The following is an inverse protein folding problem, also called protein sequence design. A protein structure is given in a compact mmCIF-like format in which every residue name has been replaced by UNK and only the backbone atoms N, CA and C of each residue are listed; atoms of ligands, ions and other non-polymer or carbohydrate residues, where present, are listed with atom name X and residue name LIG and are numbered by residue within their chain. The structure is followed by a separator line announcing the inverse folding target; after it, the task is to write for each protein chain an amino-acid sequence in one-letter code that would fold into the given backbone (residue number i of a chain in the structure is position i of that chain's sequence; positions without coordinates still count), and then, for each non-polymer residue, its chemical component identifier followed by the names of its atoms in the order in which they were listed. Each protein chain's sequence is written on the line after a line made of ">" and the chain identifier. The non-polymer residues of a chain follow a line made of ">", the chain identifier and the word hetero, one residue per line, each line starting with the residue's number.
data_IF_331720928569
#
_entry.id   IF_331720928569
#
_cell.length_a   1.000
_cell.length_b   1.000
_cell.length_c   1.000
_cell.angle_alpha   90.00
_cell.angle_beta   90.00
_cell.angle_gamma   90.00
#
_symmetry.space_group_name_H-M   'P 1'
#
loop_
_entity.id
_entity.type
_entity.pdbx_description
1 polymer ?
#
# COMPACT_ATOMS: atom_id res chain seq x y z
N UNK A 1 -4.82 -9.84 22.50
CA UNK A 1 -6.24 -9.20 21.25
C UNK A 1 -6.64 -8.30 22.63
N UNK A 2 -7.08 -7.03 22.68
CA UNK A 2 -7.75 -6.62 23.50
C UNK A 2 -9.04 -6.43 23.15
N UNK A 3 -10.34 -6.95 24.12
CA UNK A 3 -11.46 -6.76 24.30
C UNK A 3 -12.04 -5.87 24.75
N UNK A 4 -12.41 -4.69 24.01
CA UNK A 4 -13.02 -3.77 24.00
C UNK A 4 -15.00 -3.66 25.26
N UNK A 5 -15.08 -5.26 25.02
CA UNK A 5 -16.10 -5.47 26.08
C UNK A 5 -15.87 -5.92 27.40
N UNK A 6 -14.32 -6.61 27.75
CA UNK A 6 -14.22 -7.17 28.79
C UNK A 6 -13.06 -6.38 29.56
N UNK A 7 -12.44 -5.05 28.49
CA UNK A 7 -11.91 -3.80 29.16
C UNK A 7 -10.29 -4.81 29.33
N UNK A 8 -10.12 -5.82 28.44
CA UNK A 8 -8.89 -6.93 28.78
C UNK A 8 -8.54 -7.20 27.80
N UNK A 9 -6.69 -7.72 27.57
CA UNK A 9 -5.97 -8.03 26.87
C UNK A 9 -5.74 -9.92 27.13
N UNK A 10 -6.57 -10.27 26.13
CA UNK A 10 -6.62 -11.65 25.94
C UNK A 10 -5.27 -12.55 25.10
N UNK A 11 -4.38 -13.43 25.59
CA UNK A 11 -3.68 -14.14 24.97
C UNK A 11 -4.20 -14.24 23.50
N UNK A 12 -3.58 -14.60 22.10
CA UNK A 12 -4.09 -14.66 21.03
C UNK A 12 -2.96 -15.68 20.10
N UNK A 13 -2.59 -16.81 19.69
CA UNK A 13 -2.05 -17.89 19.12
C UNK A 13 -1.25 -16.90 17.60
N UNK A 14 -1.36 -15.75 17.82
CA UNK A 14 -0.67 -14.46 16.82
C UNK A 14 1.05 -14.94 17.59
N UNK A 15 1.34 -15.28 18.38
CA UNK A 15 2.80 -15.84 18.93
C UNK A 15 3.58 -15.97 18.22
N UNK A 16 3.06 -16.84 17.01
CA UNK A 16 3.91 -17.33 15.84
C UNK A 16 4.46 -15.77 14.55
N UNK A 17 3.26 -15.11 14.42
CA UNK A 17 3.20 -13.79 14.21
C UNK A 17 4.82 -12.74 14.72
N UNK A 18 3.93 -12.78 15.64
CA UNK A 18 5.02 -12.04 16.50
C UNK A 18 6.95 -12.35 16.31
N UNK A 19 7.04 -13.89 16.49
CA UNK A 19 8.28 -14.16 15.97
C UNK A 19 8.72 -13.59 14.91
N UNK A 20 7.89 -14.33 13.36
CA UNK A 20 7.88 -13.58 12.19
C UNK A 20 8.76 -11.82 12.30
N UNK A 21 7.59 -11.63 13.02
CA UNK A 21 8.30 -9.82 12.85
C UNK A 21 9.38 -9.63 13.74
N UNK A 22 9.86 -10.35 14.72
CA UNK A 22 10.59 -9.62 15.52
C UNK A 22 11.82 -9.29 14.77
N UNK A 23 12.39 -10.25 13.17
CA UNK A 23 13.16 -9.93 12.26
C UNK A 23 12.98 -9.07 11.00
N UNK A 24 12.01 -8.48 11.56
CA UNK A 24 11.59 -7.64 9.55
C UNK A 24 11.13 -6.42 10.25
N UNK A 25 11.11 -5.57 9.27
CA UNK A 25 10.65 -4.09 9.67
C UNK A 25 9.39 -4.00 9.10
N UNK A 26 8.28 -4.16 10.12
CA UNK A 26 7.07 -3.67 10.22
C UNK A 26 6.56 -2.54 9.08
N UNK A 27 6.20 -2.46 8.31
CA UNK A 27 5.91 -1.47 7.81
C UNK A 27 4.28 -0.61 7.96
N UNK A 28 3.46 -1.59 7.39
CA UNK A 28 1.54 -1.54 7.55
C UNK A 28 1.38 -2.64 7.67
N UNK A 29 -0.24 -2.13 8.39
CA UNK A 29 -1.18 -2.77 9.24
C UNK A 29 -2.27 -2.56 8.94
N UNK A 30 -3.25 -3.07 8.70
CA UNK A 30 -4.99 -2.95 8.70
C UNK A 30 -5.65 -4.47 8.78
N UNK A 31 -7.18 -3.97 9.31
CA UNK A 31 -8.15 -5.06 9.31
C UNK A 31 -9.40 -5.04 8.33
N UNK A 32 -9.38 -6.18 7.74
CA UNK A 32 -10.75 -5.84 6.63
C UNK A 32 -11.58 -7.50 7.30
N UNK A 33 -13.01 -6.60 7.80
CA UNK A 33 -13.89 -8.18 7.64
C UNK A 33 -13.42 -9.13 8.96
N UNK A 34 -12.80 -8.50 10.15
CA UNK A 34 -11.78 -9.71 10.85
C UNK A 34 -10.95 -10.25 10.60
N UNK A 35 -10.26 -9.94 9.42
CA UNK A 35 -8.96 -10.30 8.74
C UNK A 35 -7.89 -9.37 9.55
N UNK A 36 -6.72 -9.59 9.89
CA UNK A 36 -5.79 -8.65 10.06
C UNK A 36 -4.87 -9.13 9.13
N UNK A 37 -4.15 -7.91 8.57
CA UNK A 37 -3.25 -8.23 7.12
C UNK A 37 -1.86 -7.02 7.79
N UNK A 38 -0.80 -7.70 7.20
CA UNK A 38 1.10 -6.83 7.54
C UNK A 38 1.42 -6.98 6.31
N UNK A 39 1.81 -5.97 6.24
CA UNK A 39 3.31 -5.69 5.35
C UNK A 39 4.47 -5.30 6.08
N UNK A 40 5.59 -6.29 5.78
CA UNK A 40 6.71 -5.87 6.00
C UNK A 40 7.74 -6.08 4.82
N UNK A 41 9.08 -5.33 5.04
CA UNK A 41 10.32 -5.51 3.62
C UNK A 41 11.31 -6.89 4.86
N UNK A 42 11.76 -7.36 4.15
CA UNK A 42 12.49 -8.08 3.97
C UNK A 42 14.24 -7.53 5.02
N UNK A 43 14.54 -7.69 5.50
CA UNK A 43 15.74 -7.06 6.40
C UNK A 43 17.30 -6.88 5.41
N UNK A 44 17.51 -8.13 4.31
CA UNK A 44 18.38 -8.11 3.53
C UNK A 44 17.86 -7.34 2.28
N UNK A 45 16.38 -7.26 1.78
CA UNK A 45 16.21 -6.45 0.84
C UNK A 45 15.35 -6.01 1.20
N UNK A 46 15.08 -4.29 1.13
CA UNK A 46 14.07 -3.68 0.99
C UNK A 46 12.84 -3.28 -0.15
N UNK A 47 13.88 -3.97 -1.06
CA UNK A 47 12.92 -3.95 -2.38
C UNK A 47 11.26 -5.21 -2.51
N UNK A 48 12.29 -6.17 -1.72
CA UNK A 48 11.23 -7.09 -1.27
C UNK A 48 10.02 -6.82 -0.04
N UNK A 49 8.94 -6.78 -0.24
CA UNK A 49 7.48 -7.22 0.56
C UNK A 49 7.34 -8.50 0.84
N UNK A 50 6.44 -9.39 1.83
CA UNK A 50 5.69 -10.04 2.13
C UNK A 50 4.59 -9.25 2.87
N UNK A 51 3.06 -9.87 1.93
CA UNK A 51 2.07 -9.88 2.66
C UNK A 51 1.91 -11.13 3.43
N UNK A 52 1.20 -10.91 4.78
CA UNK A 52 0.71 -11.94 5.51
C UNK A 52 -0.57 -11.39 6.14
N UNK A 53 -1.53 -12.46 6.30
CA UNK A 53 -3.06 -12.42 6.79
C UNK A 53 -3.15 -13.15 7.70
N UNK A 54 -3.78 -12.79 8.73
CA UNK A 54 -4.16 -13.69 10.11
C UNK A 54 -5.74 -13.91 9.68
N UNK A 55 -6.94 -15.04 9.64
CA UNK A 55 -7.93 -14.94 9.60
C UNK A 55 -8.03 -15.30 11.36
N UNK A 56 -8.96 -14.24 11.93
CA UNK A 56 -9.66 -14.40 13.39
C UNK A 56 -10.44 -15.11 13.42
N UNK A 57 -11.11 -15.90 12.62
CA UNK A 57 -12.14 -16.96 12.40
C UNK A 57 -11.63 -17.95 12.48
N UNK A 58 -10.58 -18.53 11.53
CA UNK A 58 -10.36 -20.06 11.41
C UNK A 58 -8.95 -19.95 12.24
N UNK A 59 -8.27 -19.21 12.99
CA UNK A 59 -6.97 -19.06 13.67
C UNK A 59 -5.76 -19.22 12.60
N UNK A 60 -6.02 -18.86 11.32
CA UNK A 60 -5.49 -19.52 10.53
C UNK A 60 -4.20 -18.20 9.75
N UNK A 61 -3.15 -18.58 9.45
CA UNK A 61 -1.86 -17.04 9.25
C UNK A 61 -1.52 -17.74 7.35
N UNK A 62 -1.81 -16.83 6.43
CA UNK A 62 -1.25 -17.09 5.50
C UNK A 62 -0.40 -16.13 5.14
N UNK A 63 0.46 -16.85 4.27
CA UNK A 63 1.28 -15.46 2.93
C UNK A 63 0.18 -15.32 1.85
N UNK A 64 0.14 -14.35 1.03
CA UNK A 64 -0.16 -13.93 0.19
C UNK A 64 0.51 -13.29 -1.22
N UNK A 65 0.36 -13.92 -2.58
CA UNK A 65 0.95 -13.32 -3.35
C UNK A 65 1.60 -12.10 -3.73
N UNK A 66 2.96 -11.88 -3.88
CA UNK A 66 3.37 -10.28 -4.30
C UNK A 66 2.82 -9.66 -5.28
N UNK A 67 2.38 -8.73 -5.55
CA UNK A 67 1.69 -8.13 -6.76
C UNK A 67 2.81 -8.34 -7.84
N UNK A 68 2.66 -8.63 -9.06
CA UNK A 68 3.69 -8.51 -10.24
C UNK A 68 4.35 -6.49 -10.20
N UNK A 69 3.70 -5.65 -10.24
CA UNK A 69 4.67 -4.22 -10.17
C UNK A 69 5.33 -3.89 -8.86
N UNK A 70 4.82 -4.77 -7.96
CA UNK A 70 6.14 -4.80 -6.83
C UNK A 70 7.74 -4.97 -6.79
N UNK A 71 7.59 -5.85 -8.17
CA UNK A 71 8.78 -6.51 -8.73
C UNK A 71 9.57 -5.61 -9.22
N UNK A 72 9.25 -4.31 -9.41
CA UNK A 72 9.76 -3.34 -10.31
C UNK A 72 11.01 -2.35 -9.30
N UNK A 73 11.79 -2.34 -9.64
CA UNK A 73 12.89 -1.48 -9.03
C UNK A 73 12.21 -0.08 -8.44
N UNK A 74 12.61 0.06 -7.17
CA UNK A 74 12.23 1.00 -5.74
C UNK A 74 10.41 0.81 -5.99
N UNK A 75 9.86 -0.04 -5.83
CA UNK A 75 8.49 0.38 -5.62
C UNK A 75 8.10 0.22 -3.95
N UNK A 76 7.42 1.48 -3.85
CA UNK A 76 7.22 1.96 -2.79
C UNK A 76 5.07 1.71 -2.47
N UNK A 77 4.76 0.71 -1.62
CA UNK A 77 3.65 1.08 -1.29
C UNK A 77 2.96 0.94 -0.05
N UNK A 78 2.04 1.08 0.36
CA UNK A 78 0.97 1.16 1.35
C UNK A 78 -0.45 0.48 1.06
N UNK A 79 -0.42 -0.38 2.42
CA UNK A 79 -1.71 -0.87 2.63
C UNK A 79 -2.76 -0.18 3.01
N UNK A 80 -3.74 -0.64 2.26
CA UNK A 80 -5.46 0.38 2.38
C UNK A 80 -6.28 -0.87 2.29
N UNK A 81 -7.36 -0.30 1.92
CA UNK A 81 -8.92 -0.83 1.91
C UNK A 81 -9.56 0.11 0.76
N UNK A 82 -10.04 -0.83 -0.14
CA UNK A 82 -10.96 -0.23 -1.31
C UNK A 82 -11.93 -1.29 -1.05
N UNK A 83 -13.65 -0.86 -1.57
CA UNK A 83 -14.40 -1.66 -1.40
C UNK A 83 -14.55 -2.78 -0.46
N UNK A 84 -13.88 -2.58 0.45
CA UNK A 84 -13.84 -4.13 1.17
C UNK A 84 -12.59 -4.99 0.58
N UNK A 85 -12.00 -4.73 -0.27
CA UNK A 85 -10.60 -5.64 -0.65
C UNK A 85 -9.28 -4.91 -0.32
N UNK A 86 -8.50 -5.70 0.19
CA UNK A 86 -7.35 -5.52 0.37
C UNK A 86 -6.15 -4.81 -0.82
N UNK A 87 -6.05 -3.66 -0.07
CA UNK A 87 -5.42 -2.76 -1.67
C UNK A 87 -4.05 -2.15 -1.47
N UNK A 88 -3.04 -1.72 -2.55
CA UNK A 88 -2.12 -1.81 -2.35
C UNK A 88 -1.68 -0.03 -3.19
N UNK A 89 -1.65 0.81 -3.16
CA UNK A 89 -1.47 2.15 -3.68
C UNK A 89 0.28 2.00 -3.62
N UNK A 90 0.48 2.67 -4.58
CA UNK A 90 1.98 3.34 -4.93
C UNK A 90 2.56 3.04 -5.83
N UNK A 91 4.09 3.56 -6.17
CA UNK A 91 4.26 3.92 -7.41
C UNK A 91 5.82 3.74 -7.22
N UNK A 92 6.32 3.60 -8.19
CA UNK A 92 7.97 3.87 -8.92
C UNK A 92 8.08 5.46 -8.87
N UNK A 93 8.84 5.69 -7.97
CA UNK A 93 9.27 7.53 -7.88
C UNK A 93 9.61 8.01 -9.23
N UNK A 94 10.15 7.55 -10.12
CA UNK A 94 10.93 8.06 -11.37
C UNK A 94 9.37 8.65 -12.46
N UNK A 95 8.40 7.34 -11.94
CA UNK A 95 6.76 7.49 -12.88
C UNK A 95 6.06 8.48 -13.14
N UNK A 96 6.18 8.71 -11.27
CA UNK A 96 4.88 10.29 -11.10
C UNK A 96 3.57 9.41 -11.54
N UNK A 97 3.76 8.26 -11.64
CA UNK A 97 2.42 7.69 -11.92
C UNK A 97 2.22 6.68 -10.16
N UNK A 98 1.24 7.12 -9.97
CA UNK A 98 0.20 6.15 -8.64
C UNK A 98 -1.10 4.97 -8.96
N UNK A 99 -0.27 3.70 -8.70
CA UNK A 99 -0.98 2.80 -9.73
C UNK A 99 -1.56 1.86 -8.19
N UNK A 100 -2.89 2.03 -8.31
CA UNK A 100 -4.06 1.17 -7.18
C UNK A 100 -4.25 -0.26 -7.22
N UNK A 101 -4.02 -1.01 -6.55
CA UNK A 101 -4.25 -2.73 -6.86
C UNK A 101 -5.19 -2.53 -6.17
N UNK A 102 -5.79 -3.96 -6.07
CA UNK A 102 -6.95 -4.58 -5.36
C UNK A 102 -6.54 -6.33 -5.49
N UNK A 103 -6.77 -6.97 -3.89
CA UNK A 103 -6.67 -8.35 -3.86
C UNK A 103 -8.20 -8.92 -4.12
N UNK A 104 -8.50 -9.65 -5.52
CA UNK A 104 -10.01 -10.31 -5.74
C UNK A 104 -9.57 -11.85 -5.60
N UNK A 105 -9.50 -12.93 -4.78
CA UNK A 105 -9.92 -13.92 -5.23
C UNK A 105 -8.99 -14.46 -5.58
N UNK A 106 -7.99 -14.17 -4.61
CA UNK A 106 -6.74 -14.83 -4.51
C UNK A 106 -6.12 -14.03 -5.71
N UNK A 107 -5.97 -12.98 -6.36
CA UNK A 107 -5.49 -12.66 -7.74
C UNK A 107 -5.75 -11.52 -7.32
N UNK A 108 -4.01 -10.39 -7.34
CA UNK A 108 -4.00 -8.83 -7.31
C UNK A 108 -4.55 -8.42 -8.89
N UNK A 109 -5.05 -7.40 -9.00
CA UNK A 109 -5.62 -6.41 -10.06
C UNK A 109 -5.22 -5.34 -10.46
N UNK A 110 -5.02 -4.23 -11.13
CA UNK A 110 -4.48 -2.94 -11.41
C UNK A 110 -6.28 -2.45 -11.24
N UNK A 111 -6.65 -1.53 -10.31
CA UNK A 111 -8.17 -0.54 -10.24
C UNK A 111 -7.89 0.53 -10.84
N UNK A 112 -6.62 1.19 -10.87
CA UNK A 112 -6.49 2.73 -11.42
C UNK A 112 -4.79 2.59 -11.52
N UNK A 113 -4.63 3.78 -12.54
CA UNK A 113 -3.61 4.18 -12.47
C UNK A 113 -3.47 5.58 -13.08
N UNK A 114 -3.53 6.31 -12.02
CA UNK A 114 -3.27 8.07 -11.91
C UNK A 114 -2.18 8.34 -11.91
N UNK A 115 -2.03 9.01 -13.38
CA UNK A 115 -0.86 10.05 -13.99
C UNK A 115 -0.70 10.91 -13.66
N UNK A 116 0.03 11.72 -13.83
CA UNK A 116 0.61 13.36 -13.72
C UNK A 116 0.11 13.79 -11.57
N UNK A 117 0.53 12.67 -11.06
CA UNK A 117 0.19 13.21 -9.48
C UNK A 117 0.08 14.42 -9.40
N UNK A 118 1.47 14.73 -9.32
CA UNK A 118 2.14 16.57 -8.72
C UNK A 118 0.80 17.30 -9.11
N UNK A 119 0.48 17.25 -10.62
CA UNK A 119 -0.48 18.33 -11.38
C UNK A 119 -2.00 18.07 -10.46
N UNK A 120 -2.30 16.70 -10.54
CA UNK A 120 -3.70 16.45 -10.20
C UNK A 120 -3.25 17.17 -8.22
N UNK A 121 -2.57 16.88 -7.53
CA UNK A 121 -2.59 17.61 -6.30
C UNK A 121 -2.10 19.03 -6.12
N UNK A 122 -1.52 19.67 -7.37
CA UNK A 122 -1.88 20.94 -7.09
C UNK A 122 -2.83 21.63 -7.30
N UNK A 123 -3.66 20.92 -7.96
CA UNK A 123 -5.65 21.68 -8.47
C UNK A 123 -5.86 21.53 -7.26
N UNK A 124 -5.88 20.44 -6.52
CA UNK A 124 -6.80 20.46 -5.15
C UNK A 124 -6.53 21.47 -4.58
N UNK A 125 -5.29 21.28 -4.21
CA UNK A 125 -4.63 22.41 -3.68
C UNK A 125 -4.75 23.82 -3.33
N UNK A 126 -5.10 23.92 -5.05
CA UNK A 126 -5.63 25.20 -5.48
C UNK A 126 -7.21 25.60 -5.05
N UNK A 127 -7.75 24.81 -5.47
CA UNK A 127 -9.06 24.75 -4.72
C UNK A 127 -9.60 25.13 -3.65
N UNK A 128 -8.72 24.50 -2.25
CA UNK A 128 -8.88 24.80 -1.06
C UNK A 128 -8.19 26.23 -1.15
N UNK A 129 -7.42 26.64 -1.70
CA UNK A 129 -6.87 28.13 -1.78
C UNK A 129 -7.45 29.17 -2.69
N UNK A 130 -8.48 29.31 -2.65
CA UNK A 130 -9.28 30.09 -3.46
C UNK A 130 -8.76 31.33 -3.27
N UNK A 131 -7.87 32.03 -4.36
CA UNK A 131 -7.62 33.52 -4.21
C UNK A 131 -6.09 33.59 -4.25
N UNK A 132 -5.32 33.33 -5.13
CA UNK A 132 -4.32 34.39 -5.81
C UNK A 132 -3.55 34.45 -6.85
N UNK A 133 -3.72 35.43 -8.23
CA UNK A 133 -2.98 35.36 -9.51
C UNK A 133 -1.43 35.88 -8.86
N UNK A 134 -0.85 35.35 -8.49
CA UNK A 134 0.72 35.64 -9.60
C UNK A 134 1.62 34.26 -9.62
N UNK A 135 2.58 34.60 -10.47
CA UNK A 135 3.66 33.43 -11.20
C UNK A 135 4.43 33.05 -10.28
N UNK A 136 4.80 31.71 -10.59
CA UNK A 136 6.08 31.59 -11.49
C UNK A 136 6.34 30.65 -12.07
N UNK A 137 6.95 30.29 -13.13
CA UNK A 137 7.97 29.33 -14.03
C UNK A 137 7.36 28.69 -14.85
N UNK A 138 7.43 27.90 -15.89
CA UNK A 138 7.49 27.20 -17.01
C UNK A 138 8.71 26.52 -16.62
N UNK A 139 8.63 24.88 -16.23
CA UNK A 139 9.84 23.54 -16.74
C UNK A 139 9.81 23.31 -18.24
N UNK A 140 10.53 23.64 -19.34
CA UNK A 140 10.91 23.71 -20.63
C UNK A 140 11.95 22.42 -20.22
N UNK A 141 11.57 21.63 -21.16
CA UNK A 141 12.51 20.66 -22.04
C UNK A 141 12.52 19.42 -21.41
N UNK A 142 12.38 18.21 -21.83
CA UNK A 142 12.71 17.39 -23.43
C UNK A 142 11.77 16.53 -23.47
N UNK A 143 11.36 16.06 -24.55
CA UNK A 143 10.64 14.89 -25.29
C UNK A 143 11.64 13.63 -25.65
N UNK A 144 10.78 12.66 -26.16
CA UNK A 144 10.62 11.50 -26.75
C UNK A 144 10.82 10.07 -25.44
N UNK A 145 9.65 9.34 -26.35
CA UNK A 145 9.34 8.45 -27.30
C UNK A 145 8.13 8.05 -27.18
N UNK A 146 7.46 7.95 -28.29
CA UNK A 146 6.79 6.81 -29.16
C UNK A 146 7.54 5.20 -29.03
N UNK A 147 6.01 5.10 -28.38
CA UNK A 147 6.25 3.24 -28.81
C UNK A 147 4.75 3.13 -29.70
N UNK A 148 5.08 2.48 -30.93
CA UNK A 148 4.25 1.81 -31.70
C UNK A 148 3.96 0.20 -31.03
#
# INVERSE_FOLDING_TARGET
>A
MYSLKNDCWTNSSISHVVRLLHDCSLCDGFSIRGCVYWMYYDNLDERNFTIIYFDGKSDELKELPTPVFARENNFFGLMTNIKDCLSLYGGNSPSLVLEIWIMERDEWKLLMKVCNLPIICKTFIKEENGEDERGIAEYSGSETALFR
#
